data_IF_601870856326
#
_entry.id   IF_601870856326
#
_cell.length_a   1.000
_cell.length_b   1.000
_cell.length_c   1.000
_cell.angle_alpha   90.00
_cell.angle_beta   90.00
_cell.angle_gamma   90.00
#
_symmetry.space_group_name_H-M   'P 1'
#
loop_
_entity.id
_entity.type
_entity.pdbx_description
1 polymer ?
#
# COMPACT_ATOMS: atom_id res chain seq x y z
N UNK A 1 44.34 61.55 22.41
CA UNK A 1 45.57 61.12 22.49
C UNK A 1 46.28 59.43 22.94
N UNK A 2 46.71 59.09 21.39
CA UNK A 2 47.37 57.57 21.88
C UNK A 2 46.05 56.25 21.68
N UNK A 3 46.51 55.47 20.90
CA UNK A 3 47.28 54.79 19.74
C UNK A 3 46.69 53.05 19.65
N UNK A 4 47.09 52.89 18.79
CA UNK A 4 46.60 51.83 17.87
C UNK A 4 47.29 50.44 18.64
N UNK A 5 46.38 49.07 18.80
CA UNK A 5 46.74 48.09 18.86
C UNK A 5 46.05 46.55 18.08
N UNK A 6 46.50 46.06 16.72
CA UNK A 6 46.31 45.21 16.11
C UNK A 6 45.38 43.99 16.25
N UNK A 7 44.45 43.76 15.52
CA UNK A 7 43.38 42.05 15.35
C UNK A 7 45.05 41.03 15.63
N UNK A 8 44.30 40.09 16.42
CA UNK A 8 44.73 38.65 16.11
C UNK A 8 43.42 37.92 16.09
N UNK A 9 43.43 36.81 15.15
CA UNK A 9 42.18 35.95 14.56
C UNK A 9 41.52 34.72 15.52
N UNK A 10 40.89 34.30 15.55
CA UNK A 10 40.52 33.54 14.62
C UNK A 10 39.09 33.11 14.31
N UNK A 11 38.44 32.94 13.18
CA UNK A 11 37.01 32.66 12.86
C UNK A 11 37.17 30.85 12.57
N UNK A 12 36.69 30.49 14.01
CA UNK A 12 35.98 28.98 13.96
C UNK A 12 34.60 29.36 13.90
N UNK A 13 34.11 28.32 12.26
CA UNK A 13 32.69 28.12 12.24
C UNK A 13 32.90 26.56 12.60
N UNK A 14 31.65 26.51 13.20
CA UNK A 14 31.10 25.32 13.33
C UNK A 14 30.30 24.53 14.49
N UNK A 15 29.32 23.92 14.22
CA UNK A 15 28.36 23.53 13.40
C UNK A 15 26.83 23.62 13.23
N UNK A 16 26.38 24.52 12.11
CA UNK A 16 25.17 24.89 12.49
C UNK A 16 24.35 23.34 12.65
N UNK A 17 23.56 23.72 13.75
CA UNK A 17 22.91 22.46 14.68
C UNK A 17 21.65 22.69 13.27
N UNK A 18 21.52 21.26 12.80
CA UNK A 18 20.66 20.95 11.98
C UNK A 18 19.73 20.57 13.62
N UNK A 19 18.91 21.32 13.32
CA UNK A 19 17.63 20.52 14.24
C UNK A 19 17.38 19.54 14.33
N UNK A 20 17.39 18.48 14.99
CA UNK A 20 17.37 17.22 15.27
C UNK A 20 15.53 16.71 14.80
N UNK A 21 15.08 16.31 13.76
CA UNK A 21 14.44 15.76 13.82
C UNK A 21 13.68 14.41 14.35
N UNK A 22 12.70 15.18 15.72
CA UNK A 22 12.37 14.03 16.51
C UNK A 22 11.57 13.31 15.65
N UNK A 23 11.60 12.31 14.58
CA UNK A 23 10.87 11.17 14.13
C UNK A 23 10.30 10.65 15.42
N UNK A 24 8.91 11.54 15.77
CA UNK A 24 8.38 10.68 16.84
C UNK A 24 7.16 10.05 16.42
N UNK A 25 7.53 8.59 16.35
CA UNK A 25 6.58 7.31 16.06
C UNK A 25 5.14 7.72 16.00
N UNK A 26 4.48 8.36 14.76
CA UNK A 26 3.63 8.46 14.90
C UNK A 26 2.13 7.18 15.48
N UNK A 27 1.76 7.28 16.64
CA UNK A 27 1.08 6.11 16.78
C UNK A 27 0.67 5.50 15.90
N UNK A 28 0.32 3.77 15.62
CA UNK A 28 0.45 3.14 14.41
C UNK A 28 -0.73 2.55 14.09
N UNK A 29 -2.32 3.50 13.92
CA UNK A 29 -3.22 3.29 13.45
C UNK A 29 -2.85 4.50 12.44
N UNK A 30 -2.51 4.89 12.08
CA UNK A 30 -1.94 5.41 10.64
C UNK A 30 -1.77 3.83 9.47
N UNK A 31 -2.59 4.37 7.89
CA UNK A 31 -1.59 3.71 6.94
C UNK A 31 0.19 4.42 6.95
N UNK A 32 1.07 3.09 6.54
CA UNK A 32 2.11 3.71 5.89
C UNK A 32 1.82 4.77 4.69
N UNK A 33 2.41 5.95 4.59
CA UNK A 33 2.45 7.17 3.93
C UNK A 33 2.79 6.52 2.28
N UNK A 34 3.42 5.37 2.33
CA UNK A 34 3.38 4.69 0.78
C UNK A 34 2.44 3.47 0.17
N UNK A 35 1.59 3.14 1.56
CA UNK A 35 0.97 2.40 1.40
C UNK A 35 -0.30 2.96 0.66
N UNK A 36 -0.46 4.25 1.69
CA UNK A 36 -1.61 4.90 1.37
C UNK A 36 -1.69 5.74 0.07
N UNK A 37 -0.18 5.73 -0.57
CA UNK A 37 -0.01 6.65 -1.38
C UNK A 37 -0.28 5.46 -2.90
N UNK A 38 0.12 4.31 -2.54
CA UNK A 38 -0.03 3.19 -4.06
C UNK A 38 -1.38 3.16 -4.05
N UNK A 39 -2.44 2.62 -2.92
CA UNK A 39 -3.85 2.11 -2.85
C UNK A 39 -4.60 3.69 -3.97
N UNK A 40 -3.98 4.82 -3.04
CA UNK A 40 -4.79 6.00 -3.49
C UNK A 40 -4.46 6.69 -4.91
N UNK A 41 -3.37 6.19 -5.51
CA UNK A 41 -3.04 6.34 -6.72
C UNK A 41 -4.11 5.61 -7.81
N UNK A 42 -4.42 4.20 -7.31
CA UNK A 42 -5.51 3.53 -8.29
C UNK A 42 -7.11 3.85 -8.00
N UNK A 43 -7.15 4.43 -6.43
CA UNK A 43 -8.49 4.90 -6.40
C UNK A 43 -8.69 6.15 -6.94
N UNK A 44 -7.85 7.26 -7.10
CA UNK A 44 -7.98 8.59 -7.77
C UNK A 44 -8.17 8.45 -9.49
N UNK A 45 -7.39 7.51 -10.07
CA UNK A 45 -8.17 6.68 -10.73
C UNK A 45 -8.95 6.16 -11.79
N UNK A 46 -9.52 5.47 -10.67
CA UNK A 46 -10.87 4.28 -10.44
C UNK A 46 -12.12 5.27 -10.80
N UNK A 47 -11.71 6.39 -9.74
CA UNK A 47 -13.18 7.69 -9.35
C UNK A 47 -13.33 7.68 -10.67
N UNK A 48 -12.49 8.53 -11.78
CA UNK A 48 -12.74 9.24 -13.06
C UNK A 48 -12.91 8.26 -13.89
N UNK A 49 -12.16 6.74 -14.24
CA UNK A 49 -12.12 6.22 -15.00
C UNK A 49 -12.94 4.41 -14.63
N UNK A 50 -13.98 4.45 -13.51
CA UNK A 50 -14.58 2.99 -13.05
C UNK A 50 -14.54 1.95 -14.32
N UNK A 51 -14.15 0.85 -14.05
CA UNK A 51 -14.85 -0.52 -15.27
C UNK A 51 -16.16 -0.17 -15.07
N UNK A 52 -16.84 -0.57 -16.60
CA UNK A 52 -18.15 -0.72 -16.56
C UNK A 52 -19.04 -1.88 -16.37
N UNK A 53 -20.14 -2.33 -15.62
CA UNK A 53 -20.95 -3.57 -15.26
C UNK A 53 -21.12 -4.02 -16.99
N UNK A 54 -21.94 -4.92 -16.63
CA UNK A 54 -22.36 -6.13 -18.02
C UNK A 54 -23.13 -5.03 -18.95
N UNK A 55 -24.01 -3.95 -18.24
CA UNK A 55 -24.80 -3.47 -19.28
C UNK A 55 -24.30 -2.02 -19.45
N UNK A 56 -23.04 -1.55 -18.63
CA UNK A 56 -22.52 -0.40 -19.45
C UNK A 56 -23.28 0.76 -18.52
N UNK A 57 -24.34 0.33 -17.97
CA UNK A 57 -24.96 1.97 -17.13
C UNK A 57 -23.76 1.52 -15.74
N UNK A 58 -23.66 0.81 -14.82
CA UNK A 58 -23.07 0.88 -13.50
C UNK A 58 -21.62 1.00 -13.67
N UNK A 59 -21.14 1.80 -12.69
CA UNK A 59 -19.96 2.09 -12.45
C UNK A 59 -18.93 1.21 -11.19
N UNK A 60 -18.29 0.21 -11.77
CA UNK A 60 -17.39 -0.97 -11.03
C UNK A 60 -15.98 -0.30 -9.88
N UNK A 61 -16.17 0.72 -9.45
CA UNK A 61 -14.80 1.41 -9.36
C UNK A 61 -13.78 0.52 -8.36
N UNK A 62 -14.38 -0.23 -7.80
CA UNK A 62 -14.05 -1.33 -6.44
C UNK A 62 -13.06 -2.64 -7.44
N UNK A 63 -13.98 -2.52 -8.51
CA UNK A 63 -13.21 -3.67 -9.76
C UNK A 63 -12.02 -3.33 -10.50
N UNK A 64 -12.05 -1.78 -11.00
CA UNK A 64 -10.86 -1.06 -11.08
C UNK A 64 -10.08 -1.24 -10.79
N UNK A 65 -10.50 -1.13 -9.14
CA UNK A 65 -8.73 -0.65 -8.10
C UNK A 65 -8.20 -2.16 -7.98
N UNK A 66 -9.09 -3.53 -7.98
CA UNK A 66 -8.77 -4.85 -7.42
C UNK A 66 -7.99 -5.22 -9.08
N UNK A 67 -8.40 -4.64 -10.31
CA UNK A 67 -7.53 -4.84 -11.60
C UNK A 67 -6.47 -4.38 -11.28
N UNK A 68 -6.21 -2.89 -11.18
CA UNK A 68 -4.29 -2.21 -11.02
C UNK A 68 -3.56 -2.63 -10.14
N UNK A 69 -4.52 -3.21 -8.79
CA UNK A 69 -3.51 -3.94 -7.85
C UNK A 69 -3.14 -4.92 -8.14
N UNK A 70 -4.17 -5.85 -8.93
CA UNK A 70 -3.35 -7.49 -9.52
C UNK A 70 -2.84 -7.21 -10.56
N UNK A 71 -2.89 -6.20 -11.27
CA UNK A 71 -2.03 -6.52 -12.27
C UNK A 71 -0.47 -5.86 -12.04
N UNK A 72 -0.09 -5.20 -10.94
CA UNK A 72 1.16 -5.08 -9.69
C UNK A 72 1.56 -6.10 -9.37
N UNK A 73 0.32 -6.77 -8.97
CA UNK A 73 0.78 -8.09 -8.21
C UNK A 73 1.54 -9.28 -9.47
N UNK A 74 0.60 -9.23 -10.35
CA UNK A 74 1.03 -10.02 -11.36
C UNK A 74 3.09 -9.56 -12.03
N UNK A 75 3.10 -8.18 -11.94
CA UNK A 75 4.21 -7.92 -12.31
C UNK A 75 5.00 -8.31 -11.85
N UNK A 76 4.63 -8.28 -10.23
CA UNK A 76 5.95 -8.89 -9.50
C UNK A 76 5.93 -10.42 -9.10
N UNK A 77 5.33 -11.07 -9.97
CA UNK A 77 5.40 -12.63 -9.90
C UNK A 77 4.80 -13.34 -8.53
N UNK A 78 3.38 -12.41 -8.04
CA UNK A 78 2.89 -12.34 -6.87
C UNK A 78 3.60 -12.19 -5.72
N UNK A 79 4.04 -11.01 -5.65
CA UNK A 79 4.99 -11.08 -4.31
C UNK A 79 4.62 -9.29 -4.25
N UNK A 80 3.82 -8.64 -4.68
CA UNK A 80 3.00 -7.42 -4.41
C UNK A 80 2.94 -7.41 -2.63
N UNK A 81 2.78 -6.20 -2.30
CA UNK A 81 2.58 -6.34 -0.51
C UNK A 81 0.84 -6.15 -0.66
N UNK A 82 0.16 -5.66 -2.03
CA UNK A 82 -0.86 -5.20 -1.76
C UNK A 82 -1.78 -6.57 -2.74
N UNK A 83 -2.34 -7.23 -1.84
CA UNK A 83 -3.48 -8.34 -2.31
C UNK A 83 -4.57 -8.11 -2.18
N UNK A 84 -5.17 -7.65 -3.83
CA UNK A 84 -6.60 -7.07 -4.11
C UNK A 84 -7.73 -8.90 -3.96
N UNK A 85 -8.62 -7.87 -3.71
CA UNK A 85 -9.91 -9.01 -3.49
C UNK A 85 -9.28 -10.74 -2.55
N UNK A 86 -8.53 -10.67 -1.61
CA UNK A 86 -8.14 -12.03 -1.14
C UNK A 86 -9.57 -12.61 -0.55
N UNK A 87 -10.55 -13.76 -0.61
CA UNK A 87 -11.60 -14.62 -0.05
C UNK A 87 -10.46 -15.07 1.51
N UNK A 88 -11.16 -14.98 2.40
CA UNK A 88 -11.14 -15.74 3.62
C UNK A 88 -12.11 -16.92 4.04
N UNK A 89 -11.80 -17.77 4.55
CA UNK A 89 -12.39 -18.75 4.88
C UNK A 89 -12.88 -18.69 6.67
N UNK A 90 -13.74 -18.41 6.77
CA UNK A 90 -14.61 -18.05 8.03
C UNK A 90 -14.68 -18.33 9.49
N UNK A 91 -14.59 -20.26 9.04
CA UNK A 91 -14.63 -20.80 9.83
C UNK A 91 -12.95 -21.45 10.48
N UNK A 92 -12.05 -21.40 9.93
CA UNK A 92 -11.02 -21.31 10.94
C UNK A 92 -10.45 -20.16 12.12
N UNK A 93 -9.76 -20.39 13.02
CA UNK A 93 -9.26 -19.54 13.84
C UNK A 93 -7.81 -19.31 13.79
N UNK A 94 -7.31 -18.35 12.90
CA UNK A 94 -7.52 -17.69 12.56
C UNK A 94 -8.27 -17.61 11.56
N UNK A 95 -8.99 -16.83 10.77
CA UNK A 95 -9.76 -16.84 9.86
C UNK A 95 -8.29 -16.85 8.24
N UNK A 96 -8.49 -18.02 7.55
CA UNK A 96 -7.38 -18.22 6.32
C UNK A 96 -7.48 -17.87 5.26
N UNK A 97 -6.58 -17.29 4.85
CA UNK A 97 -6.51 -17.28 3.21
C UNK A 97 -6.82 -17.61 2.29
N UNK A 98 -7.74 -17.97 1.18
CA UNK A 98 -7.80 -18.72 0.24
C UNK A 98 -7.20 -18.32 -1.19
N UNK A 99 -5.57 -19.20 -1.19
CA UNK A 99 -4.51 -19.10 -1.87
C UNK A 99 -4.58 -20.17 -3.11
N UNK A 100 -3.82 -19.95 -4.32
CA UNK A 100 -3.64 -21.16 -4.91
C UNK A 100 -2.54 -21.92 -4.65
N UNK A 101 -2.37 -23.73 -4.69
CA UNK A 101 -1.81 -24.37 -4.14
C UNK A 101 -0.47 -23.89 -4.51
N UNK A 102 0.09 -23.86 -5.49
CA UNK A 102 0.95 -23.47 -6.32
C UNK A 102 1.96 -22.51 -6.30
N UNK A 103 1.68 -21.47 -6.06
CA UNK A 103 1.81 -20.11 -5.25
C UNK A 103 1.18 -19.24 -4.17
N UNK A 104 2.23 -19.57 -3.46
CA UNK A 104 1.13 -19.53 -1.69
C UNK A 104 0.78 -18.04 -1.89
N UNK A 105 1.12 -17.09 -2.35
CA UNK A 105 1.21 -15.86 -2.20
C UNK A 105 0.39 -15.40 -3.55
N UNK A 106 -0.50 -16.09 -4.00
CA UNK A 106 -1.41 -15.86 -5.44
C UNK A 106 -2.47 -16.41 -5.06
N UNK A 107 -3.72 -14.92 -5.12
CA UNK A 107 -4.75 -15.44 -4.31
C UNK A 107 -5.79 -16.28 -5.57
N UNK A 108 -6.20 -16.66 -4.75
CA UNK A 108 -7.12 -18.36 -5.65
C UNK A 108 -8.32 -17.68 -6.95
N UNK A 109 -7.91 -17.45 -8.23
CA UNK A 109 -8.65 -16.94 -8.88
C UNK A 109 -10.50 -16.90 -9.43
N UNK A 110 -10.65 -18.14 -8.84
CA UNK A 110 -12.28 -18.45 -8.39
C UNK A 110 -12.82 -19.61 -7.65
N UNK A 111 -13.01 -18.44 -6.88
CA UNK A 111 -13.90 -19.02 -5.19
C UNK A 111 -14.94 -20.49 -5.69
N UNK A 112 -15.83 -19.97 -6.16
CA UNK A 112 -16.86 -21.21 -6.67
C UNK A 112 -16.37 -22.56 -6.93
N UNK A 113 -15.39 -22.28 -7.86
CA UNK A 113 -14.71 -23.92 -8.05
C UNK A 113 -13.70 -24.57 -6.70
N UNK A 114 -13.35 -23.40 -5.80
CA UNK A 114 -12.56 -23.78 -4.78
C UNK A 114 -13.58 -24.22 -3.83
N UNK A 115 -14.80 -23.65 -3.59
CA UNK A 115 -15.95 -24.27 -2.80
C UNK A 115 -16.06 -25.61 -3.11
N UNK A 116 -16.99 -25.47 -4.18
CA UNK A 116 -16.58 -26.97 -4.67
C UNK A 116 -15.68 -27.88 -5.06
N UNK A 117 -14.48 -27.71 -4.71
CA UNK A 117 -13.64 -28.98 -4.31
C UNK A 117 -13.37 -29.10 -2.86
N UNK A 118 -12.72 -28.47 -2.16
CA UNK A 118 -12.97 -28.06 -0.53
C UNK A 118 -13.92 -28.08 0.61
N UNK A 119 -15.23 -27.42 0.16
CA UNK A 119 -15.86 -26.74 1.11
C UNK A 119 -16.66 -28.25 1.77
N UNK A 120 -16.86 -28.90 1.29
CA UNK A 120 -18.26 -30.05 2.11
C UNK A 120 -17.03 -30.87 2.11
N UNK A 121 -16.19 -31.13 1.60
CA UNK A 121 -14.75 -32.40 1.87
C UNK A 121 -14.25 -32.03 3.02
N UNK A 122 -13.95 -30.84 3.35
CA UNK A 122 -13.54 -30.39 4.90
C UNK A 122 -13.99 -30.13 6.13
N UNK A 123 -15.05 -29.57 5.56
CA UNK A 123 -16.19 -29.26 6.66
C UNK A 123 -17.32 -29.61 7.16
N UNK A 124 -17.84 -31.25 6.37
CA UNK A 124 -18.70 -32.19 6.65
C UNK A 124 -20.08 -31.27 6.21
N UNK A 125 -20.41 -30.28 5.71
CA UNK A 125 -21.70 -29.24 5.57
C UNK A 125 -21.42 -28.50 4.00
N UNK A 126 -22.94 -28.28 3.65
CA UNK A 126 -23.08 -27.07 2.46
C UNK A 126 -22.61 -26.12 2.83
N UNK A 127 -22.20 -24.97 1.67
CA UNK A 127 -21.98 -24.03 1.30
C UNK A 127 -23.00 -22.83 1.61
N UNK A 128 -23.65 -21.92 2.50
CA UNK A 128 -24.29 -21.16 2.40
C UNK A 128 -24.23 -20.11 2.12
N UNK A 129 -24.76 -19.56 0.70
CA UNK A 129 -24.29 -18.04 0.25
C UNK A 129 -24.84 -16.85 1.41
N UNK A 130 -23.88 -16.35 1.38
CA UNK A 130 -24.51 -14.61 2.40
C UNK A 130 -24.60 -15.24 4.08
N UNK A 131 -23.77 -16.34 4.75
CA UNK A 131 -23.88 -16.43 6.03
C UNK A 131 -22.95 -16.37 6.75
N UNK A 132 -21.42 -15.55 5.75
CA UNK A 132 -20.36 -15.16 6.29
C UNK A 132 -19.22 -16.26 6.24
N UNK A 133 -19.81 -17.33 6.06
CA UNK A 133 -18.84 -18.33 5.51
C UNK A 133 -17.55 -17.80 5.14
N UNK A 134 -17.12 -17.03 4.14
CA UNK A 134 -16.31 -16.60 3.57
C UNK A 134 -16.48 -15.09 3.52
N UNK A 135 -15.14 -14.49 3.58
CA UNK A 135 -15.07 -12.62 3.80
C UNK A 135 -14.62 -12.48 2.79
N UNK A 136 -14.37 -11.42 1.86
CA UNK A 136 -12.91 -10.79 0.67
C UNK A 136 -13.54 -9.23 1.09
N UNK A 137 -11.91 -8.58 1.74
CA UNK A 137 -11.91 -7.25 1.74
C UNK A 137 -11.09 -6.38 0.53
N UNK A 138 -11.55 -5.11 -0.11
CA UNK A 138 -11.20 -4.76 -1.14
C UNK A 138 -9.20 -5.19 -0.87
N UNK A 139 -8.51 -4.76 0.16
CA UNK A 139 -7.07 -4.65 -0.45
C UNK A 139 -6.65 -5.51 1.25
N UNK A 140 -5.89 -6.67 1.30
CA UNK A 140 -5.14 -7.06 1.76
C UNK A 140 -3.44 -6.52 2.17
N UNK A 141 -3.23 -5.66 2.89
CA UNK A 141 -1.42 -5.25 2.72
C UNK A 141 -1.06 -6.32 3.56
N UNK A 142 0.47 -6.91 3.46
CA UNK A 142 1.27 -7.87 4.02
C UNK A 142 2.23 -7.45 4.46
N UNK A 143 2.96 -7.97 5.69
CA UNK A 143 4.50 -6.85 6.23
C UNK A 143 5.64 -8.12 5.01
N UNK A 144 5.36 -9.70 4.89
CA UNK A 144 6.22 -9.95 4.18
C UNK A 144 5.06 -10.17 2.54
N UNK A 145 5.92 -9.47 1.29
CA UNK A 145 4.83 -9.73 0.68
C UNK A 145 5.67 -11.70 -0.36
N UNK A 146 6.04 -12.24 0.29
CA UNK A 146 7.09 -13.56 -0.11
C UNK A 146 6.56 -14.53 0.81
N UNK A 147 5.49 -13.91 1.91
CA UNK A 147 4.33 -14.87 2.76
C UNK A 147 2.89 -14.69 1.95
N UNK A 148 2.13 -15.93 2.72
CA UNK A 148 0.86 -15.59 2.23
C UNK A 148 -0.20 -14.84 3.54
N UNK A 149 -1.17 -13.92 2.97
CA UNK A 149 -2.05 -12.97 4.10
C UNK A 149 -2.63 -13.83 4.50
N UNK A 150 -1.50 -14.61 5.90
CA UNK A 150 -2.12 -14.93 6.81
C UNK A 150 -1.76 -13.81 8.19
N UNK A 151 -3.20 -13.60 9.35
CA UNK A 151 -3.29 -13.28 10.22
C UNK A 151 -1.76 -12.13 10.98
N UNK A 152 -0.74 -13.04 11.23
CA UNK A 152 0.49 -13.17 11.73
C UNK A 152 1.14 -11.90 10.63
N UNK A 153 1.31 -12.54 9.29
CA UNK A 153 1.66 -11.71 7.56
C UNK A 153 0.98 -10.47 7.70
N UNK A 154 -0.62 -10.10 7.87
CA UNK A 154 -1.35 -8.72 7.64
C UNK A 154 -1.04 -7.55 8.60
N UNK A 155 -0.43 -6.87 7.85
CA UNK A 155 -0.11 -5.42 8.30
C UNK A 155 -1.74 -4.78 8.57
N UNK A 156 -2.23 -4.39 7.32
CA UNK A 156 -3.43 -4.11 7.65
C UNK A 156 -4.79 -4.71 6.62
N UNK A 157 -5.54 -4.43 6.60
CA UNK A 157 -6.82 -5.25 6.32
C UNK A 157 -7.65 -3.83 5.33
N UNK A 158 -7.56 -3.18 4.30
CA UNK A 158 -8.65 -1.94 3.43
C UNK A 158 -9.30 -2.65 2.70
N UNK A 159 -10.46 -1.31 3.31
CA UNK A 159 -12.03 -1.62 2.29
C UNK A 159 -12.20 -0.02 1.79
N UNK A 160 -12.67 -0.04 0.66
CA UNK A 160 -12.53 1.11 -0.43
C UNK A 160 -14.12 1.56 -0.35
N UNK A 161 -14.35 2.67 -0.15
CA UNK A 161 -15.86 3.05 -0.21
C UNK A 161 -15.57 4.47 -1.18
N UNK A 162 -16.33 4.40 -2.69
CA UNK A 162 -16.23 5.46 -3.47
C UNK A 162 -17.89 6.26 -2.91
N UNK A 163 -18.52 5.73 -2.30
CA UNK A 163 -20.15 6.13 -2.50
C UNK A 163 -20.89 5.95 -1.20
N UNK A 164 -20.46 4.42 -0.73
CA UNK A 164 -21.40 3.83 0.18
C UNK A 164 -21.04 3.50 1.62
N UNK A 165 -21.54 3.71 2.64
CA UNK A 165 -20.69 3.27 4.08
C UNK A 165 -20.36 2.07 3.88
N UNK A 166 -19.75 1.63 5.16
CA UNK A 166 -18.88 0.31 5.39
C UNK A 166 -21.01 -0.34 6.41
N UNK A 167 -20.58 -1.81 6.26
CA UNK A 167 -21.15 -2.43 6.64
C UNK A 167 -21.30 -2.81 7.93
N UNK A 168 -22.17 -3.11 8.86
CA UNK A 168 -21.83 -3.59 9.96
C UNK A 168 -21.11 -5.27 10.44
N UNK A 169 -21.70 -5.45 8.78
CA UNK A 169 -21.09 -6.88 8.89
C UNK A 169 -19.57 -6.81 8.80
N UNK A 170 -18.74 -5.86 7.93
CA UNK A 170 -17.32 -5.25 7.67
C UNK A 170 -16.60 -5.13 8.78
N UNK A 171 -17.52 -4.54 9.44
CA UNK A 171 -17.12 -4.03 10.89
C UNK A 171 -16.53 -5.28 11.97
N UNK A 172 -17.30 -6.03 11.34
CA UNK A 172 -17.80 -7.20 12.48
C UNK A 172 -16.60 -8.14 12.19
N UNK A 173 -16.84 -8.49 10.91
CA UNK A 173 -16.04 -9.50 10.73
C UNK A 173 -14.13 -9.16 10.11
N UNK A 174 -13.89 -8.25 9.53
CA UNK A 174 -12.65 -7.56 8.99
C UNK A 174 -11.44 -7.70 10.09
N UNK A 175 -11.99 -7.16 11.52
CA UNK A 175 -11.06 -7.69 12.61
C UNK A 175 -10.55 -8.80 12.51
N UNK A 176 -11.35 -9.63 12.86
CA UNK A 176 -11.00 -10.90 12.99
C UNK A 176 -10.18 -11.65 11.78
N UNK A 177 -10.35 -11.05 10.55
CA UNK A 177 -9.22 -11.48 9.64
C UNK A 177 -7.95 -10.88 10.00
N UNK A 178 -7.87 -9.51 10.80
CA UNK A 178 -6.66 -8.34 10.88
C UNK A 178 -6.01 -9.35 12.04
N UNK A 179 -6.82 -9.71 13.09
CA UNK A 179 -6.03 -9.90 14.25
C UNK A 179 -7.03 -8.64 15.46
N UNK A 180 -6.73 -7.69 14.78
CA UNK A 180 -7.04 -6.38 15.47
C UNK A 180 -7.83 -5.48 14.51
N UNK A 181 -8.93 -4.64 15.24
CA UNK A 181 -9.60 -3.61 14.64
C UNK A 181 -8.85 -2.45 14.56
N UNK A 182 -7.71 -2.30 15.28
CA UNK A 182 -6.86 -0.88 14.88
C UNK A 182 -6.17 -1.03 13.51
N UNK A 183 -5.56 -2.83 12.90
CA UNK A 183 -5.37 -2.88 11.55
C UNK A 183 -6.32 -3.06 10.45
N UNK A 184 -7.57 -2.66 10.76
CA UNK A 184 -8.75 -2.59 9.69
C UNK A 184 -9.00 -0.81 9.72
N UNK A 185 -8.85 -0.61 8.34
CA UNK A 185 -8.78 0.70 7.20
C UNK A 185 -9.61 0.87 6.30
N UNK A 186 -10.02 1.95 6.27
CA UNK A 186 -11.07 2.59 5.38
C UNK A 186 -10.07 3.66 4.57
N UNK A 187 -10.66 3.67 3.08
CA UNK A 187 -10.41 4.76 2.46
C UNK A 187 -11.52 4.85 1.51
N UNK A 188 -11.46 5.91 1.39
CA UNK A 188 -12.50 6.77 -0.07
C UNK A 188 -11.73 7.58 -0.68
N UNK A 189 -12.04 8.59 -1.96
CA UNK A 189 -11.82 9.03 -2.60
C UNK A 189 -11.29 11.20 -2.10
N UNK A 190 -11.98 10.89 -0.97
CA UNK A 190 -11.98 11.70 0.23
C UNK A 190 -10.63 12.23 0.75
N UNK A 191 -10.46 10.47 1.43
CA UNK A 191 -8.84 10.40 2.55
C UNK A 191 -7.95 10.33 1.44
N UNK A 192 -8.05 10.16 0.43
CA UNK A 192 -7.17 9.81 -1.19
C UNK A 192 -6.64 11.63 -1.38
N UNK A 193 -6.94 12.47 -0.72
CA UNK A 193 -7.32 13.60 -1.79
C UNK A 193 -7.33 13.87 -3.19
N UNK A 194 -8.26 13.13 -3.94
CA UNK A 194 -8.50 12.59 -5.02
C UNK A 194 -9.37 13.98 -5.73
N UNK A 195 -8.76 15.43 -5.70
CA UNK A 195 -8.36 16.08 -6.41
C UNK A 195 -8.22 16.53 -7.43
N UNK A 196 -9.22 17.55 -8.35
CA UNK A 196 -9.53 17.77 -9.29
C UNK A 196 -8.16 17.44 -10.78
N UNK A 197 -7.02 17.79 -9.85
CA UNK A 197 -5.66 17.72 -11.00
C UNK A 197 -4.94 16.70 -11.08
N UNK A 198 -4.11 16.11 -12.08
CA UNK A 198 -3.79 15.26 -12.68
C UNK A 198 -2.65 14.62 -12.16
N UNK A 199 -2.23 15.23 -10.76
CA UNK A 199 -0.93 14.69 -9.74
C UNK A 199 -1.08 13.46 -9.02
N UNK A 200 -2.43 13.25 -9.43
CA UNK A 200 -2.78 11.80 -8.16
C UNK A 200 -2.90 10.59 -9.27
N UNK A 201 -2.53 10.89 -11.02
CA UNK A 201 -2.83 9.87 -11.59
C UNK A 201 -3.48 9.31 -12.33
N UNK A 202 -5.01 10.40 -12.39
CA UNK A 202 -6.27 10.17 -12.79
C UNK A 202 -6.15 10.00 -14.56
N UNK A 203 -4.93 9.90 -15.33
CA UNK A 203 -4.73 9.87 -16.57
C UNK A 203 -4.11 8.79 -16.44
N UNK A 204 -3.11 7.75 -15.61
CA UNK A 204 -2.31 7.09 -15.98
C UNK A 204 -2.61 5.66 -16.63
N UNK A 205 -1.44 5.53 -17.60
CA UNK A 205 -2.05 3.96 -18.33
C UNK A 205 -1.24 2.76 -17.00
N UNK A 206 -2.29 1.36 -16.87
CA UNK A 206 -2.25 0.45 -16.19
C UNK A 206 -0.62 0.04 -16.14
N UNK A 207 0.10 0.20 -16.81
CA UNK A 207 1.87 -0.33 -17.14
C UNK A 207 2.42 1.14 -16.35
N UNK A 208 1.95 2.74 -16.42
CA UNK A 208 2.69 4.05 -15.93
C UNK A 208 2.63 3.16 -14.49
N UNK A 209 1.48 2.96 -14.00
CA UNK A 209 0.52 2.45 -12.43
C UNK A 209 1.72 1.13 -11.75
N UNK A 210 1.92 0.47 -12.74
CA UNK A 210 2.77 -0.76 -12.21
C UNK A 210 3.99 -0.21 -12.50
N UNK A 211 4.82 0.15 -13.02
CA UNK A 211 5.92 0.47 -12.94
C UNK A 211 6.45 1.19 -11.77
N UNK A 212 5.40 2.87 -11.61
CA UNK A 212 5.85 3.56 -10.85
C UNK A 212 5.77 2.68 -9.35
N UNK A 213 5.02 2.30 -9.23
CA UNK A 213 4.26 1.39 -7.71
C UNK A 213 5.33 0.38 -7.45
N UNK A 214 5.85 -0.42 -8.45
CA UNK A 214 7.23 -1.67 -8.05
C UNK A 214 8.42 -0.84 -7.88
N UNK A 215 8.89 0.24 -8.42
CA UNK A 215 9.45 1.46 -8.37
C UNK A 215 10.09 1.84 -6.74
N UNK A 216 8.71 2.15 -6.05
CA UNK A 216 8.84 2.21 -4.85
C UNK A 216 8.38 1.48 -3.65
N UNK A 217 7.51 0.44 -4.12
CA UNK A 217 8.34 -1.33 -3.44
C UNK A 217 9.43 -1.42 -3.18
N UNK A 218 10.47 -1.04 -4.47
CA UNK A 218 11.99 -1.24 -4.82
C UNK A 218 12.59 -0.56 -3.63
N UNK A 219 12.40 0.64 -4.03
CA UNK A 219 13.11 1.37 -2.94
C UNK A 219 12.89 1.14 -1.76
N UNK A 220 11.35 1.10 -0.96
CA UNK A 220 11.27 0.49 0.45
C UNK A 220 12.23 -0.45 0.88
N UNK A 221 12.16 -1.21 0.27
CA UNK A 221 12.72 -2.67 0.60
C UNK A 221 14.43 -2.33 0.79
N UNK A 222 14.74 -1.85 0.09
CA UNK A 222 16.02 -1.41 -0.14
C UNK A 222 16.72 -0.10 0.94
N UNK A 223 15.93 0.61 1.57
CA UNK A 223 15.73 1.49 2.89
C UNK A 223 15.96 0.33 4.10
N UNK A 224 14.54 -0.54 4.03
CA UNK A 224 14.42 -1.17 5.01
C UNK A 224 16.07 -2.06 5.32
N UNK A 225 16.67 -2.64 4.35
CA UNK A 225 17.90 -3.56 4.15
C UNK A 225 19.24 -2.69 4.72
N UNK A 226 18.85 -1.07 5.11
CA UNK A 226 19.34 -0.38 5.22
C UNK A 226 20.63 0.36 3.99
N UNK A 227 20.31 -0.03 2.87
CA UNK A 227 20.90 0.35 1.72
C UNK A 227 20.26 1.99 1.54
N UNK A 228 20.96 2.72 1.40
CA UNK A 228 20.53 4.27 1.09
C UNK A 228 20.63 3.93 -0.52
N UNK A 229 20.13 4.98 -0.88
CA UNK A 229 19.65 5.26 -2.16
C UNK A 229 20.91 5.83 -2.52
N UNK A 230 22.48 5.65 -3.68
CA UNK A 230 23.12 6.23 -4.10
C UNK A 230 22.64 7.95 -4.15
N UNK A 231 22.38 8.57 -3.99
CA UNK A 231 22.31 10.32 -4.27
C UNK A 231 23.61 10.27 -5.61
N UNK A 232 22.77 11.08 -6.72
CA UNK A 232 23.78 11.36 -7.37
C UNK A 232 24.99 12.04 -7.08
N UNK A 233 26.18 11.98 -7.66
CA UNK A 233 27.20 12.58 -6.77
C UNK A 233 27.32 13.94 -7.88
N UNK A 234 26.93 14.77 -7.46
CA UNK A 234 26.63 16.29 -8.40
C UNK A 234 28.40 16.35 -8.13
N UNK A 235 29.40 16.63 -9.92
CA UNK A 235 30.69 17.25 -9.38
C UNK A 235 30.64 18.31 -8.85
N UNK A 236 31.59 18.39 -7.68
CA UNK A 236 31.46 19.90 -7.21
C UNK A 236 32.04 21.01 -8.01
N UNK A 237 31.86 21.76 -7.80
CA UNK A 237 31.69 22.89 -8.60
C UNK A 237 33.13 23.15 -8.73
N UNK A 238 33.94 23.69 -9.70
CA UNK A 238 35.52 23.84 -9.54
C UNK A 238 35.65 25.29 -9.20
N UNK A 239 36.26 25.61 -8.41
CA UNK A 239 36.69 26.43 -7.70
C UNK A 239 37.22 27.82 -8.32
N UNK A 240 36.74 28.59 -8.16
CA UNK A 240 36.62 30.32 -9.18
C UNK A 240 38.40 30.24 -8.93
N UNK A 241 38.60 30.83 -10.12
CA UNK A 241 40.37 31.14 -10.08
C UNK A 241 40.38 32.87 -9.68
N UNK A 242 41.09 32.57 -8.33
CA UNK A 242 41.23 33.50 -7.46
C UNK A 242 42.05 34.77 -8.36
N UNK A 243 41.87 36.05 -8.61
CA UNK A 243 42.12 37.20 -9.10
C UNK A 243 43.73 37.47 -8.53
N UNK A 244 44.88 37.10 -9.57
CA UNK A 244 45.65 37.82 -10.15
C UNK A 244 46.08 39.30 -9.49
N UNK A 245 46.55 39.62 -8.25
CA UNK A 245 46.88 41.16 -8.15
C UNK A 245 48.42 41.35 -8.27
#
# INVERSE_FOLDING_TARGET
>A
MADQGKPQGILTTGPSQNPTIKVVAIISDALDLQDKKVICKAICYCEVNPNKGKKKETNQYQACVSERLGELDKFLNYQSPYKAEVNYDMHRNPPAPIMEKGIITKVHPYLPGWIKKYWEVEKGYSFEKGQGMVRRPDVVIVKDPNLPPTQDNIKHVVEIKFKDRLSETQIKDYPKIAGDSSKVKRLDPDECDCGNDDENGKTSTVVEFVTWAAGLIAAAIQLRKGKLPKLPRFPSPKPSPQPAW
#
